data_IF_167399125747
#
_entry.id   IF_167399125747
#
_cell.length_a   1.000
_cell.length_b   1.000
_cell.length_c   1.000
_cell.angle_alpha   90.00
_cell.angle_beta   90.00
_cell.angle_gamma   90.00
#
_symmetry.space_group_name_H-M   'P 1'
#
loop_
_entity.id
_entity.type
_entity.pdbx_description
1 polymer ?
#
# COMPACT_ATOMS: atom_id res chain seq x y z
N UNK A 1 0.78 -19.37 -13.20
CA UNK A 1 1.22 -17.80 -12.39
C UNK A 1 1.60 -17.69 -11.29
N UNK A 2 2.03 -17.49 -10.91
CA UNK A 2 3.40 -17.19 -9.34
C UNK A 2 1.83 -15.52 -9.10
N UNK A 3 1.30 -16.04 -7.74
CA UNK A 3 0.62 -15.12 -7.15
C UNK A 3 0.89 -13.45 -7.14
N UNK A 4 0.21 -12.77 -7.71
CA UNK A 4 -0.08 -11.55 -7.47
C UNK A 4 0.33 -11.48 -5.82
N UNK A 5 0.11 -12.08 -5.08
CA UNK A 5 -0.05 -12.38 -3.48
C UNK A 5 1.23 -11.53 -2.73
N UNK A 6 2.66 -11.55 -3.60
CA UNK A 6 4.04 -11.02 -2.88
C UNK A 6 4.12 -9.86 -3.12
N UNK A 7 3.95 -9.15 -4.08
CA UNK A 7 3.83 -7.77 -4.77
C UNK A 7 4.35 -6.71 -3.73
N UNK A 8 4.12 -7.15 -2.27
CA UNK A 8 3.85 -5.97 -1.74
C UNK A 8 4.44 -6.40 -0.04
N UNK A 9 4.52 -7.75 0.43
CA UNK A 9 5.73 -8.15 1.42
C UNK A 9 4.32 -7.62 3.16
N UNK A 10 3.14 -6.97 2.58
CA UNK A 10 2.41 -6.92 3.54
C UNK A 10 0.93 -8.03 4.11
N UNK A 11 1.31 -8.10 5.23
CA UNK A 11 0.46 -9.69 5.89
C UNK A 11 -1.40 -9.33 5.08
N UNK A 12 -1.91 -10.07 4.53
CA UNK A 12 -3.44 -9.94 4.28
C UNK A 12 -4.04 -9.59 5.46
N UNK A 13 -4.46 -9.78 6.71
CA UNK A 13 -4.88 -9.27 7.91
C UNK A 13 -4.46 -8.25 7.92
N UNK A 14 -3.05 -7.39 7.85
CA UNK A 14 -2.44 -6.03 7.64
C UNK A 14 -3.47 -4.79 6.74
N UNK A 15 -3.58 -5.37 5.30
CA UNK A 15 -4.55 -4.82 4.54
C UNK A 15 -5.80 -5.08 4.73
N UNK A 16 -6.74 -5.85 4.93
CA UNK A 16 -7.79 -5.82 5.60
C UNK A 16 -8.13 -4.76 6.73
N UNK A 17 -7.65 -4.73 7.55
CA UNK A 17 -7.06 -3.61 8.54
C UNK A 17 -6.88 -2.51 7.93
N UNK A 18 -6.50 -2.03 7.03
CA UNK A 18 -6.36 -1.08 6.64
C UNK A 18 -7.91 -0.75 5.91
N UNK A 19 -8.53 -1.36 4.82
CA UNK A 19 -9.17 -1.27 4.23
C UNK A 19 -10.42 -1.23 4.70
N UNK A 20 -10.68 -1.71 5.83
CA UNK A 20 -11.84 -1.52 6.83
C UNK A 20 -11.96 -0.48 8.06
N UNK A 21 -10.61 0.49 7.98
CA UNK A 21 -10.74 1.88 8.58
C UNK A 21 -9.94 1.69 9.86
N UNK A 22 -9.71 0.14 9.92
CA UNK A 22 -9.16 -0.47 11.73
C UNK A 22 -7.29 0.08 11.95
N UNK A 23 -6.98 0.25 10.60
CA UNK A 23 -5.76 0.51 11.04
C UNK A 23 -4.84 1.30 9.94
N UNK A 24 -4.23 2.59 10.87
CA UNK A 24 -3.78 3.46 9.62
C UNK A 24 -2.71 3.01 8.83
N UNK A 25 -2.23 3.30 7.74
CA UNK A 25 -1.07 3.26 6.83
C UNK A 25 -0.05 4.07 6.77
N UNK A 26 1.17 4.07 7.09
CA UNK A 26 2.43 4.92 7.32
C UNK A 26 2.66 5.63 5.73
N UNK A 27 2.43 6.94 5.63
CA UNK A 27 2.55 7.46 4.15
C UNK A 27 3.86 7.08 3.65
N UNK A 28 5.25 6.61 4.07
CA UNK A 28 5.86 6.04 3.67
C UNK A 28 6.02 4.68 2.97
N UNK A 29 5.00 3.60 3.55
CA UNK A 29 4.81 2.96 2.84
C UNK A 29 3.82 2.90 2.13
N UNK A 30 2.67 3.85 2.37
CA UNK A 30 1.98 4.46 0.86
C UNK A 30 2.74 4.43 -0.48
N UNK A 31 3.86 5.53 -0.32
CA UNK A 31 5.06 5.92 -1.30
C UNK A 31 4.95 4.74 -2.03
N UNK A 32 5.85 3.66 -1.05
CA UNK A 32 6.19 2.58 -1.80
C UNK A 32 5.85 1.59 -2.89
N UNK A 33 4.37 1.57 -1.97
CA UNK A 33 3.38 0.98 -2.81
C UNK A 33 3.25 1.52 -4.09
N UNK A 34 3.15 2.62 -4.21
CA UNK A 34 2.71 3.66 -5.32
C UNK A 34 3.74 3.84 -6.30
N UNK A 35 4.77 4.30 -5.95
CA UNK A 35 6.07 4.16 -6.87
C UNK A 35 6.95 3.09 -7.22
N UNK A 36 6.94 2.00 -6.06
CA UNK A 36 8.15 1.23 -6.37
C UNK A 36 7.32 -0.13 -6.90
N UNK A 37 5.61 -0.11 -5.97
CA UNK A 37 5.03 -0.92 -6.62
C UNK A 37 4.37 -1.46 -7.72
N UNK A 38 3.98 -0.29 -8.14
CA UNK A 38 3.15 0.44 -9.31
C UNK A 38 3.91 1.57 -10.27
N UNK A 39 4.64 1.54 -10.20
CA UNK A 39 5.42 2.28 -11.61
C UNK A 39 4.91 4.24 -11.56
N UNK A 40 4.03 4.65 -10.75
CA UNK A 40 3.77 5.30 -10.52
C UNK A 40 4.16 7.00 -9.65
N UNK A 41 4.32 7.72 -10.04
CA UNK A 41 4.37 9.02 -9.50
C UNK A 41 3.06 9.47 -8.38
N UNK A 42 3.31 9.69 -7.12
CA UNK A 42 2.23 10.23 -6.36
C UNK A 42 2.27 11.45 -5.97
N UNK A 43 1.47 12.46 -5.79
CA UNK A 43 1.38 13.71 -5.66
C UNK A 43 0.07 13.71 -4.45
N UNK A 44 0.29 14.52 -3.53
CA UNK A 44 0.05 14.53 -2.54
C UNK A 44 -0.17 16.39 -2.25
N UNK A 45 -1.45 16.73 -2.64
CA UNK A 45 -1.91 17.86 -1.99
C UNK A 45 -2.39 17.85 -0.66
N UNK A 46 -2.54 18.30 0.27
CA UNK A 46 -3.16 19.30 1.81
C UNK A 46 -3.57 20.71 1.18
N UNK A 47 -4.54 21.06 1.25
CA UNK A 47 -5.26 22.55 1.49
C UNK A 47 -6.13 22.82 2.15
#
# INVERSE_FOLDING_TARGET
MPKAEQTIGAKKSYISRIENGHTDIQLSTLYKLIELGLGLKLNLSIG
#
